data_IF_432425009046
#
_entry.id   IF_432425009046
#
_cell.length_a   1.000
_cell.length_b   1.000
_cell.length_c   1.000
_cell.angle_alpha   90.00
_cell.angle_beta   90.00
_cell.angle_gamma   90.00
#
_symmetry.space_group_name_H-M   'P 1'
#
loop_
_entity.id
_entity.type
_entity.pdbx_description
1 polymer ?
#
# COMPACT_ATOMS: atom_id res chain seq x y z
N UNK A 1 -12.19 21.52 11.78
CA UNK A 1 -11.95 20.17 11.56
C UNK A 1 -11.97 19.66 10.20
N UNK A 2 -10.82 19.79 9.84
CA UNK A 2 -10.49 19.12 8.17
C UNK A 2 -11.52 17.33 8.36
N UNK A 3 -12.40 17.53 7.36
CA UNK A 3 -12.79 16.03 7.27
C UNK A 3 -12.12 14.79 6.84
N UNK A 4 -12.02 13.95 8.39
CA UNK A 4 -11.12 12.93 7.91
C UNK A 4 -11.95 11.61 6.55
N UNK A 5 -12.39 12.14 6.19
CA UNK A 5 -13.34 10.84 5.30
C UNK A 5 -12.33 10.17 4.52
N UNK A 6 -12.21 8.48 4.64
CA UNK A 6 -11.26 8.35 3.67
C UNK A 6 -11.68 8.77 2.38
N UNK A 7 -10.55 8.95 1.10
CA UNK A 7 -10.42 9.58 0.14
C UNK A 7 -10.81 8.64 -1.06
N UNK A 8 -11.78 8.59 -1.42
CA UNK A 8 -12.40 7.85 -2.41
C UNK A 8 -11.72 7.29 -3.70
N UNK A 9 -10.85 6.34 -3.23
CA UNK A 9 -10.15 5.53 -4.50
C UNK A 9 -10.72 4.44 -5.58
N UNK A 10 -10.68 4.91 -7.13
CA UNK A 10 -11.53 4.17 -8.03
C UNK A 10 -10.33 2.54 -7.84
N UNK A 11 -10.90 1.87 -7.26
CA UNK A 11 -10.16 0.12 -7.49
C UNK A 11 -11.37 -0.48 -8.38
N UNK A 12 -10.41 -1.68 -9.10
CA UNK A 12 -11.57 -2.22 -10.32
C UNK A 12 -12.02 -3.59 -9.07
N UNK A 13 -13.49 -3.50 -9.67
CA UNK A 13 -14.31 -4.39 -9.08
C UNK A 13 -14.10 -5.76 -8.76
N UNK A 14 -13.35 -6.66 -9.65
CA UNK A 14 -12.99 -7.84 -9.31
C UNK A 14 -11.66 -7.25 -8.20
N UNK A 15 -11.04 -7.09 -8.01
CA UNK A 15 -9.63 -6.75 -7.41
C UNK A 15 -10.70 -6.30 -5.59
N UNK A 16 -11.20 -5.43 -6.09
CA UNK A 16 -12.11 -5.17 -4.76
C UNK A 16 -12.69 -6.45 -3.99
N UNK A 17 -13.38 -6.97 -4.67
CA UNK A 17 -14.38 -8.73 -4.21
C UNK A 17 -13.45 -9.47 -3.69
N UNK A 18 -12.29 -9.71 -4.15
CA UNK A 18 -11.08 -10.81 -4.30
C UNK A 18 -10.75 -10.24 -2.32
N UNK A 19 -10.52 -8.96 -2.34
CA UNK A 19 -10.13 -8.54 -0.87
C UNK A 19 -10.96 -8.24 0.08
N UNK A 20 -12.36 -7.93 -0.02
CA UNK A 20 -13.58 -8.13 0.56
C UNK A 20 -13.65 -9.23 0.97
N UNK A 21 -13.70 -10.70 0.25
CA UNK A 21 -13.61 -11.62 0.78
C UNK A 21 -12.83 -12.13 1.48
N UNK A 22 -11.55 -11.68 1.36
CA UNK A 22 -10.31 -12.26 2.49
C UNK A 22 -10.70 -11.21 3.67
N UNK A 23 -10.34 -10.17 3.84
CA UNK A 23 -11.11 -9.41 4.44
C UNK A 23 -12.14 -10.03 5.33
N UNK A 24 -13.30 -10.19 4.92
CA UNK A 24 -14.43 -10.85 5.90
C UNK A 24 -14.09 -11.84 6.24
N UNK A 25 -13.39 -12.76 6.09
CA UNK A 25 -12.95 -14.58 5.98
C UNK A 25 -12.22 -14.38 7.55
N UNK A 26 -11.63 -13.26 7.80
CA UNK A 26 -10.56 -12.96 8.50
C UNK A 26 -10.33 -11.92 9.72
N UNK A 27 -11.54 -11.35 9.68
CA UNK A 27 -12.31 -10.39 10.90
C UNK A 27 -11.28 -8.86 10.18
N UNK A 28 -10.64 -8.80 8.71
CA UNK A 28 -9.93 -7.52 8.58
C UNK A 28 -10.81 -6.22 8.17
N UNK A 29 -10.53 -4.96 7.98
CA UNK A 29 -10.74 -3.72 7.21
C UNK A 29 -10.17 -4.18 5.65
N UNK A 30 -11.18 -4.29 5.02
CA UNK A 30 -10.69 -4.15 3.32
C UNK A 30 -9.78 -3.38 3.03
N UNK A 31 -9.89 -2.01 3.06
CA UNK A 31 -9.09 -0.93 2.99
C UNK A 31 -7.46 -1.13 3.40
N UNK A 32 -7.64 -1.75 4.71
CA UNK A 32 -6.45 -1.82 5.19
C UNK A 32 -5.55 -3.40 4.24
N UNK A 33 -6.20 -4.03 3.97
CA UNK A 33 -5.45 -4.83 3.26
C UNK A 33 -5.13 -4.66 1.83
N UNK A 34 -5.68 -3.81 1.40
CA UNK A 34 -5.27 -3.43 -0.05
C UNK A 34 -4.05 -2.14 -0.32
N UNK A 35 -4.23 -1.30 1.45
CA UNK A 35 -3.27 -0.29 1.61
C UNK A 35 -1.44 -1.17 1.89
N UNK A 36 -1.68 -2.36 2.88
CA UNK A 36 -0.78 -3.32 2.90
C UNK A 36 -0.25 -3.93 1.28
N UNK A 37 -0.97 -4.23 0.52
CA UNK A 37 -0.70 -4.49 -0.70
C UNK A 37 0.04 -3.63 -1.33
N UNK A 38 -0.66 -2.71 -1.34
CA UNK A 38 0.04 -1.39 -2.35
C UNK A 38 1.80 -1.25 -1.37
N UNK A 39 2.00 -1.33 -0.55
CA UNK A 39 3.12 -1.33 0.11
C UNK A 39 3.79 -2.59 -0.26
N UNK A 40 3.65 -3.38 0.21
CA UNK A 40 4.27 -4.85 -0.52
C UNK A 40 4.70 -4.70 -2.03
N UNK A 41 3.59 -4.23 -2.94
CA UNK A 41 4.16 -4.05 -4.00
C UNK A 41 5.05 -2.89 -4.72
N UNK A 42 5.88 -2.16 -3.85
CA UNK A 42 6.71 -1.15 -3.62
C UNK A 42 8.14 -2.16 -3.60
N UNK A 43 7.89 -3.66 -3.93
CA UNK A 43 9.68 -4.23 -3.81
C UNK A 43 9.25 -5.28 -5.22
N UNK A 44 8.58 -4.34 -5.77
CA UNK A 44 8.84 -5.02 -6.97
C UNK A 44 8.46 -3.92 -8.23
N UNK A 45 9.28 -3.01 -8.34
CA UNK A 45 9.05 -1.24 -9.36
C UNK A 45 9.08 -2.46 -11.04
N UNK A 46 9.31 -3.03 -11.42
CA UNK A 46 9.66 -3.39 -12.99
C UNK A 46 8.15 -4.13 -12.82
N UNK A 47 7.78 -5.10 -12.31
CA UNK A 47 6.31 -5.71 -12.69
C UNK A 47 5.34 -4.74 -12.65
N UNK A 48 5.52 -3.31 -11.95
CA UNK A 48 4.48 -2.21 -11.30
C UNK A 48 5.11 -1.38 -12.81
N UNK A 49 5.99 -1.54 -12.99
CA UNK A 49 6.09 -1.00 -14.62
C UNK A 49 5.62 -1.14 -15.61
N UNK A 50 5.46 -2.81 -15.69
CA UNK A 50 5.00 -3.53 -17.06
C UNK A 50 3.08 -2.87 -16.45
N UNK A 51 2.67 -3.37 -15.43
CA UNK A 51 1.49 -2.70 -15.37
C UNK A 51 1.16 -1.47 -15.87
N UNK A 52 1.84 -0.43 -15.33
CA UNK A 52 1.58 0.97 -16.28
C UNK A 52 1.40 1.08 -17.46
N UNK A 53 2.46 0.36 -18.44
CA UNK A 53 2.84 0.47 -19.53
C UNK A 53 1.57 -0.04 -20.54
N UNK A 54 0.99 -1.34 -19.74
CA UNK A 54 0.07 -1.98 -20.32
C UNK A 54 -1.21 -1.19 -20.12
N UNK A 55 -1.26 -0.23 -18.72
CA UNK A 55 -2.87 0.16 -18.54
C UNK A 55 -3.30 1.80 -18.80
N UNK A 56 -2.04 2.26 -18.65
CA UNK A 56 -2.26 3.79 -19.13
C UNK A 56 -1.56 3.89 -20.34
N UNK A 57 -0.62 3.26 -21.28
CA UNK A 57 -0.19 3.22 -22.79
C UNK A 57 0.92 3.93 -22.57
N UNK A 58 1.39 3.98 -21.76
CA UNK A 58 2.60 4.44 -21.58
C UNK A 58 3.82 3.84 -22.28
N UNK A 59 5.14 4.65 -22.70
CA UNK A 59 6.54 4.12 -23.32
C UNK A 59 6.75 3.44 -21.61
N UNK A 60 7.98 2.01 -22.22
CA UNK A 60 8.42 1.61 -21.31
C UNK A 60 9.29 2.68 -20.14
N UNK A 61 10.17 3.72 -20.72
CA UNK A 61 10.72 4.22 -19.95
C UNK A 61 9.89 5.07 -18.97
N UNK A 62 9.38 5.90 -19.51
CA UNK A 62 7.40 6.68 -19.07
C UNK A 62 7.36 6.09 -17.64
N UNK A 63 6.70 4.75 -17.76
CA UNK A 63 6.60 3.85 -16.98
C UNK A 63 7.32 3.38 -16.02
N UNK A 64 8.58 3.00 -15.64
CA UNK A 64 9.90 3.29 -15.01
C UNK A 64 9.95 4.46 -14.25
N UNK A 65 9.31 4.98 -14.78
CA UNK A 65 9.95 6.80 -14.24
C UNK A 65 8.61 6.30 -13.19
N UNK A 66 7.77 6.45 -13.30
CA UNK A 66 6.11 6.17 -13.17
C UNK A 66 6.27 5.11 -11.45
N UNK A 67 6.70 4.20 -12.38
CA UNK A 67 7.03 2.91 -11.03
C UNK A 67 7.81 3.56 -10.11
N UNK A 68 9.10 4.05 -10.32
CA UNK A 68 10.35 4.42 -9.43
C UNK A 68 9.89 5.55 -8.54
N UNK A 69 9.58 6.38 -9.27
CA UNK A 69 8.88 7.44 -8.06
C UNK A 69 7.73 7.52 -7.05
N UNK A 70 6.92 6.36 -7.53
CA UNK A 70 5.64 5.98 -6.53
C UNK A 70 6.19 4.86 -5.30
N UNK A 71 7.37 4.09 -5.69
CA UNK A 71 8.27 3.15 -4.58
C UNK A 71 9.08 3.78 -3.87
N UNK A 72 9.56 4.87 -4.62
CA UNK A 72 10.35 6.01 -3.46
C UNK A 72 9.44 6.57 -2.19
N UNK A 73 8.30 7.31 -2.82
CA UNK A 73 7.35 7.77 -1.62
C UNK A 73 6.81 6.49 -1.25
N UNK A 74 6.60 5.21 -1.24
CA UNK A 74 5.89 4.22 -0.62
C UNK A 74 6.82 3.74 0.44
N UNK A 75 8.08 3.75 -0.07
CA UNK A 75 9.20 3.60 0.90
C UNK A 75 9.29 4.33 2.16
N UNK A 76 9.17 5.79 1.89
CA UNK A 76 9.55 6.85 2.73
C UNK A 76 8.05 6.59 4.04
N UNK A 77 7.13 6.12 3.23
CA UNK A 77 5.64 5.51 3.88
C UNK A 77 6.23 4.33 4.84
N UNK A 78 6.85 3.58 4.18
CA UNK A 78 7.05 2.24 5.16
C UNK A 78 8.17 2.39 5.97
N UNK A 79 8.93 3.22 5.79
CA UNK A 79 10.08 3.55 6.99
C UNK A 79 9.15 4.61 7.82
N UNK A 80 8.09 5.26 7.88
CA UNK A 80 7.58 5.66 9.20
C UNK A 80 6.28 4.66 9.56
N UNK A 81 6.51 3.40 9.32
CA UNK A 81 5.30 2.51 9.55
C UNK A 81 6.92 1.58 10.54
N UNK A 82 7.19 1.74 10.24
CA UNK A 82 8.58 0.51 10.94
C UNK A 82 8.74 1.31 12.48
N UNK A 83 9.35 2.36 12.03
CA UNK A 83 9.69 3.38 13.06
C UNK A 83 8.03 3.31 14.06
N UNK A 84 7.05 3.24 13.66
CA UNK A 84 5.84 3.14 15.15
C UNK A 84 5.67 1.81 15.19
N UNK A 85 6.17 0.80 14.44
CA UNK A 85 6.11 -0.37 15.17
C UNK A 85 7.55 -1.12 16.09
N UNK A 86 8.51 -0.31 15.89
CA UNK A 86 9.65 -0.53 16.94
C UNK A 86 9.55 0.19 17.74
N UNK A 87 8.93 1.44 18.05
CA UNK A 87 8.39 2.48 19.02
C UNK A 87 7.35 1.86 20.06
N UNK A 88 5.98 0.63 19.20
CA UNK A 88 5.07 0.09 19.79
C UNK A 88 5.60 -1.03 20.14
N UNK A 89 6.84 -2.05 19.84
CA UNK A 89 7.40 -2.62 20.55
C UNK A 89 8.30 -2.87 21.58
N UNK A 90 8.90 -1.04 21.82
CA UNK A 90 9.39 -0.79 22.91
C UNK A 90 8.75 -0.40 24.18
N UNK A 91 7.81 0.28 23.85
CA UNK A 91 6.70 0.70 24.95
C UNK A 91 6.01 -0.48 25.35
N UNK A 92 5.50 -1.93 24.91
CA UNK A 92 5.35 -2.59 25.25
C UNK A 92 6.06 -3.22 26.57
N UNK A 93 7.23 -3.29 25.91
CA UNK A 93 8.30 -3.51 26.75
C UNK A 93 8.58 -3.03 28.19
N UNK A 94 8.53 -1.22 28.04
CA UNK A 94 8.02 -0.59 29.43
C UNK A 94 7.00 -0.46 30.00
N UNK A 95 5.75 -1.35 29.47
CA UNK A 95 4.82 -1.31 30.21
C UNK A 95 5.03 -2.92 30.77
N UNK A 96 5.17 -3.63 30.75
CA UNK A 96 5.56 -5.04 31.06
C UNK A 96 7.07 -4.81 32.33
N UNK A 97 7.53 -4.11 32.35
CA UNK A 97 9.02 -4.06 33.81
C UNK A 97 8.08 -2.92 34.57
#
# INVERSE_FOLDING_TARGET
MRDRRNPKVRIWKPVKEIFAKVAEQYGFFTGDLISLAALAAASEPELMAEFLEVAYELSEEEARKVADALVEELIRVDSQYRRLLEEKEAAKVVSCA
#
